data_IF_684063422952
#
_entry.id   IF_684063422952
#
_cell.length_a   1.000
_cell.length_b   1.000
_cell.length_c   1.000
_cell.angle_alpha   90.00
_cell.angle_beta   90.00
_cell.angle_gamma   90.00
#
_symmetry.space_group_name_H-M   'P 1'
#
loop_
_entity.id
_entity.type
_entity.pdbx_description
1 polymer ?
#
# COMPACT_ATOMS: atom_id res chain seq x y z
N UNK A 1 17.12 35.14 7.69
CA UNK A 1 16.34 33.61 8.16
C UNK A 1 15.67 33.73 9.51
N UNK A 2 14.93 33.97 10.12
CA UNK A 2 14.41 33.49 10.96
C UNK A 2 14.74 32.43 11.89
N UNK A 3 15.53 32.82 12.99
CA UNK A 3 16.05 31.60 14.22
C UNK A 3 14.72 31.08 14.69
N UNK A 4 14.96 29.70 14.53
CA UNK A 4 13.80 28.43 14.88
C UNK A 4 13.96 28.89 16.50
N UNK A 5 12.24 28.84 16.91
CA UNK A 5 11.85 29.11 18.15
C UNK A 5 12.36 28.47 18.91
N UNK A 6 12.97 28.31 19.99
CA UNK A 6 13.55 27.28 20.76
C UNK A 6 12.57 26.58 21.53
N UNK A 7 12.28 25.11 21.35
CA UNK A 7 10.97 24.55 21.70
C UNK A 7 11.32 24.44 23.33
N UNK A 8 10.25 25.19 23.94
CA UNK A 8 10.18 25.44 25.73
C UNK A 8 11.15 23.59 26.28
N UNK A 9 11.98 23.98 27.19
CA UNK A 9 12.71 22.67 27.40
C UNK A 9 11.07 21.72 28.62
N UNK A 10 10.26 21.82 29.08
CA UNK A 10 9.62 21.29 29.08
C UNK A 10 8.98 20.86 28.18
N UNK A 11 7.85 21.28 27.48
CA UNK A 11 7.14 20.55 26.10
C UNK A 11 8.93 19.66 25.44
N UNK A 12 9.52 19.75 25.59
CA UNK A 12 10.92 18.62 24.88
C UNK A 12 11.14 17.05 25.87
N UNK A 13 11.00 17.70 27.05
CA UNK A 13 10.85 16.69 28.19
C UNK A 13 9.83 15.85 27.93
N UNK A 14 8.57 16.27 27.96
CA UNK A 14 7.39 15.98 28.18
C UNK A 14 7.13 15.05 26.62
N UNK A 15 7.94 15.31 25.60
CA UNK A 15 7.23 15.03 24.39
C UNK A 15 8.17 13.29 24.33
N UNK A 16 9.43 13.42 25.55
CA UNK A 16 10.14 12.67 25.24
C UNK A 16 10.00 11.56 26.29
N UNK A 17 8.87 12.09 27.37
CA UNK A 17 8.42 11.11 28.13
C UNK A 17 7.17 10.08 27.80
N UNK A 18 6.57 11.19 26.55
CA UNK A 18 5.61 10.19 25.93
C UNK A 18 6.13 9.07 24.79
N UNK A 19 7.51 9.28 24.07
CA UNK A 19 7.81 8.92 23.48
C UNK A 19 8.45 7.08 24.45
N UNK A 20 9.00 7.34 24.96
CA UNK A 20 9.61 6.33 25.92
C UNK A 20 8.26 5.88 26.58
N UNK A 21 7.09 6.11 27.00
CA UNK A 21 5.77 4.84 27.38
C UNK A 21 5.52 4.40 25.82
N UNK A 22 5.53 5.01 24.72
CA UNK A 22 5.01 4.44 23.70
C UNK A 22 6.10 3.51 23.07
N UNK A 23 7.24 3.70 23.47
CA UNK A 23 8.28 2.33 23.49
C UNK A 23 8.26 1.22 23.93
N UNK A 24 7.62 1.38 25.13
CA UNK A 24 7.40 0.54 26.41
C UNK A 24 6.23 -0.37 25.98
N UNK A 25 5.22 0.10 25.26
CA UNK A 25 4.14 -0.44 25.50
C UNK A 25 4.19 -1.34 23.46
N UNK A 26 5.15 -0.46 22.99
CA UNK A 26 5.06 -1.12 21.51
C UNK A 26 5.75 -2.52 21.38
N UNK A 27 6.12 -3.09 22.48
CA UNK A 27 6.95 -4.62 22.47
C UNK A 27 8.43 -4.20 21.43
N UNK A 28 9.38 -5.46 21.48
CA UNK A 28 10.23 -5.90 20.28
C UNK A 28 9.19 -5.90 19.03
N UNK A 29 9.80 -5.03 18.09
CA UNK A 29 8.90 -4.85 16.66
C UNK A 29 7.30 -4.82 16.59
N UNK A 30 6.81 -3.69 16.02
CA UNK A 30 5.76 -3.61 15.28
C UNK A 30 5.24 -5.32 14.66
N UNK A 31 4.03 -5.35 15.24
CA UNK A 31 3.56 -7.04 14.54
C UNK A 31 3.32 -6.82 13.33
N UNK A 32 2.84 -5.44 12.48
CA UNK A 32 3.02 -5.27 11.13
C UNK A 32 4.72 -5.62 10.12
N UNK A 33 5.74 -5.82 10.98
CA UNK A 33 6.57 -7.07 10.44
C UNK A 33 6.61 -8.16 11.09
N UNK A 34 5.44 -8.54 11.08
CA UNK A 34 5.24 -10.35 11.58
C UNK A 34 4.85 -10.96 10.40
N UNK A 35 5.65 -10.53 9.11
CA UNK A 35 6.48 -11.66 8.60
C UNK A 35 5.58 -13.35 8.73
N UNK A 36 5.90 -13.65 7.04
CA UNK A 36 6.30 -14.92 6.86
C UNK A 36 8.27 -15.00 7.02
N UNK A 37 8.56 -15.96 7.98
CA UNK A 37 10.07 -15.45 8.12
C UNK A 37 11.07 -15.16 7.12
N UNK A 38 10.81 -15.39 5.62
CA UNK A 38 11.51 -14.86 4.86
C UNK A 38 11.40 -13.31 4.34
N UNK A 39 10.47 -12.40 5.18
CA UNK A 39 10.09 -11.37 4.33
C UNK A 39 11.03 -10.20 5.43
N UNK A 40 11.02 -10.56 6.76
CA UNK A 40 11.84 -10.05 7.98
C UNK A 40 13.46 -10.25 7.41
N UNK A 41 13.97 -11.50 6.62
CA UNK A 41 15.36 -11.89 6.65
C UNK A 41 15.78 -11.23 5.21
N UNK A 42 15.29 -11.69 4.27
CA UNK A 42 15.26 -10.49 3.23
C UNK A 42 15.18 -8.80 3.81
N UNK A 43 14.52 -8.05 3.86
CA UNK A 43 14.20 -6.88 4.23
C UNK A 43 15.45 -6.35 5.45
N UNK A 44 15.74 -7.46 6.10
CA UNK A 44 16.89 -7.01 6.77
C UNK A 44 18.41 -7.21 6.62
N UNK A 45 18.51 -8.19 5.72
CA UNK A 45 19.78 -7.95 4.57
C UNK A 45 19.51 -7.12 3.86
N UNK A 46 18.86 -6.41 2.84
CA UNK A 46 18.54 -5.41 1.72
C UNK A 46 18.92 -4.27 3.09
N UNK A 47 18.82 -4.14 4.11
CA UNK A 47 19.10 -2.92 4.73
C UNK A 47 20.61 -2.52 5.16
N UNK A 48 21.52 -4.08 5.20
CA UNK A 48 22.92 -3.92 5.42
C UNK A 48 23.99 -4.58 3.92
N UNK A 49 23.15 -4.33 2.57
CA UNK A 49 23.84 -4.48 1.60
C UNK A 49 23.03 -3.69 0.47
N UNK A 50 23.55 -2.23 0.30
CA UNK A 50 22.83 -1.32 -0.70
C UNK A 50 22.36 -1.47 -2.15
N UNK A 51 23.74 -1.99 -2.64
CA UNK A 51 23.60 -3.02 -4.03
C UNK A 51 22.31 -3.79 -3.76
N UNK A 52 22.63 -4.77 -3.16
CA UNK A 52 21.42 -6.13 -2.91
C UNK A 52 19.82 -5.39 -2.89
N UNK A 53 19.77 -4.57 -1.98
CA UNK A 53 18.70 -3.25 -1.83
C UNK A 53 18.42 -3.16 -3.16
N UNK A 54 18.78 -2.49 -3.90
CA UNK A 54 18.89 -1.49 -5.03
C UNK A 54 18.18 -2.75 -6.18
N UNK A 55 18.85 -3.97 -6.42
CA UNK A 55 17.79 -4.88 -7.53
C UNK A 55 16.89 -5.72 -6.84
N UNK A 56 16.74 -5.86 -5.64
CA UNK A 56 15.71 -6.32 -5.37
C UNK A 56 14.32 -5.69 -5.20
N UNK A 57 14.37 -3.99 -4.95
CA UNK A 57 13.18 -3.22 -5.69
C UNK A 57 13.20 -2.86 -6.53
N UNK A 58 13.99 -3.41 -7.63
CA UNK A 58 14.15 -3.29 -9.48
C UNK A 58 13.62 -4.44 -9.64
N UNK A 59 13.50 -5.51 -8.91
CA UNK A 59 13.15 -7.00 -9.10
C UNK A 59 11.67 -6.91 -9.00
N UNK A 60 11.09 -6.07 -7.82
CA UNK A 60 9.70 -6.33 -7.32
C UNK A 60 8.68 -4.84 -8.09
N UNK A 61 9.42 -4.01 -8.51
CA UNK A 61 8.85 -3.03 -9.56
C UNK A 61 8.46 -3.67 -10.90
N UNK A 62 9.68 -4.92 -11.22
CA UNK A 62 9.34 -5.24 -12.62
C UNK A 62 8.25 -6.23 -12.61
N UNK A 63 8.22 -7.15 -11.57
CA UNK A 63 7.78 -8.30 -11.06
C UNK A 63 5.89 -8.24 -12.06
N UNK A 64 5.53 -7.54 -11.57
CA UNK A 64 3.91 -7.48 -12.40
C UNK A 64 3.89 -7.61 -14.00
N UNK A 65 5.05 -6.88 -14.70
CA UNK A 65 4.66 -6.87 -16.29
C UNK A 65 5.67 -8.29 -16.79
N UNK A 66 5.74 -9.11 -15.57
CA UNK A 66 6.39 -10.44 -16.26
C UNK A 66 5.47 -11.24 -16.39
N UNK A 67 5.39 -12.05 -17.99
CA UNK A 67 4.89 -12.83 -18.81
C UNK A 67 4.28 -14.17 -18.53
N UNK A 68 5.33 -14.79 -17.42
CA UNK A 68 5.66 -16.21 -17.72
C UNK A 68 6.40 -17.00 -16.34
N UNK A 69 6.83 -18.11 -15.86
CA UNK A 69 7.69 -18.49 -14.96
C UNK A 69 8.96 -18.26 -15.54
N UNK A 70 9.11 -18.20 -17.00
CA UNK A 70 10.28 -18.16 -17.65
C UNK A 70 10.85 -16.68 -17.65
N UNK A 71 9.99 -16.47 -17.95
CA UNK A 71 10.36 -14.58 -17.77
C UNK A 71 10.60 -13.89 -16.45
N UNK A 72 10.08 -14.50 -15.17
CA UNK A 72 10.23 -14.33 -13.72
C UNK A 72 11.75 -14.76 -13.70
N UNK A 73 12.28 -16.27 -14.05
CA UNK A 73 13.19 -16.99 -13.40
C UNK A 73 14.45 -16.12 -14.39
N UNK A 74 14.19 -15.36 -15.47
CA UNK A 74 15.56 -14.42 -16.91
C UNK A 74 15.70 -13.49 -15.41
N UNK A 75 14.43 -12.46 -15.24
CA UNK A 75 15.06 -11.56 -14.34
C UNK A 75 15.16 -11.60 -13.13
N UNK A 76 15.38 -12.85 -12.35
CA UNK A 76 15.43 -13.19 -11.11
C UNK A 76 17.08 -13.48 -11.31
N UNK A 77 17.52 -14.47 -12.15
CA UNK A 77 18.77 -14.05 -12.40
C UNK A 77 19.52 -12.87 -13.34
N UNK A 78 19.42 -12.27 -13.89
CA UNK A 78 19.46 -11.19 -14.14
C UNK A 78 19.74 -9.85 -13.13
N UNK A 79 19.15 -9.98 -12.56
CA UNK A 79 18.88 -9.04 -10.85
C UNK A 79 19.62 -9.74 -9.83
N UNK A 80 20.09 -10.75 -9.69
CA UNK A 80 21.22 -11.71 -8.52
C UNK A 80 21.79 -12.64 -8.85
N UNK A 81 22.59 -12.47 -10.23
CA UNK A 81 23.85 -13.09 -10.70
C UNK A 81 25.16 -12.77 -10.07
N UNK A 82 24.40 -11.40 -9.23
CA UNK A 82 26.01 -10.94 -8.48
C UNK A 82 26.35 -11.44 -7.26
N UNK A 83 27.94 -10.60 -6.63
CA UNK A 83 28.40 -11.70 -5.52
C UNK A 83 27.34 -11.11 -3.98
N UNK A 84 26.92 -10.34 -4.24
CA UNK A 84 25.96 -9.45 -3.17
C UNK A 84 24.76 -10.43 -2.86
N UNK A 85 24.75 -11.20 -3.06
CA UNK A 85 23.42 -11.95 -2.80
C UNK A 85 23.36 -13.22 -1.89
N UNK A 86 22.70 -13.13 -1.13
CA UNK A 86 22.90 -14.02 -0.06
C UNK A 86 22.56 -15.46 -1.11
N UNK A 87 23.94 -15.93 0.31
CA UNK A 87 24.07 -17.67 -0.87
C UNK A 87 22.82 -18.23 -0.76
N UNK A 88 22.23 -18.22 0.06
CA UNK A 88 20.57 -18.93 0.51
C UNK A 88 19.79 -18.91 -0.88
N UNK A 89 20.09 -17.71 -1.57
CA UNK A 89 19.12 -17.62 -3.07
C UNK A 89 19.66 -18.40 -3.85
N UNK A 90 21.43 -17.77 -3.98
CA UNK A 90 22.36 -18.57 -5.19
C UNK A 90 22.13 -20.31 -4.87
N UNK A 91 22.17 -20.79 -4.00
CA UNK A 91 21.87 -22.23 -3.43
C UNK A 91 20.54 -23.13 -4.47
N UNK A 92 19.46 -21.88 -4.19
CA UNK A 92 18.43 -22.22 -4.60
C UNK A 92 18.22 -22.28 -5.76
N UNK A 93 18.77 -21.30 -7.12
CA UNK A 93 18.71 -21.05 -8.05
C UNK A 93 19.29 -21.99 -8.97
N UNK A 94 20.92 -22.58 -8.08
CA UNK A 94 21.61 -23.32 -9.03
C UNK A 94 20.80 -25.30 -9.42
N UNK A 95 20.45 -25.14 -7.73
CA UNK A 95 19.60 -26.74 -7.42
C UNK A 95 18.60 -26.26 -8.08
N UNK A 96 17.69 -25.25 -8.61
CA UNK A 96 16.87 -25.73 -9.68
C UNK A 96 16.62 -26.13 -11.03
N UNK A 97 17.77 -25.56 -11.25
CA UNK A 97 18.37 -25.52 -12.17
C UNK A 97 18.62 -26.94 -12.33
N UNK A 98 19.40 -27.86 -11.95
CA UNK A 98 19.83 -29.41 -11.84
C UNK A 98 18.47 -30.43 -11.25
N UNK A 99 17.31 -29.99 -11.36
CA UNK A 99 16.06 -30.79 -11.00
C UNK A 99 15.09 -30.77 -11.99
N UNK A 100 14.59 -31.83 -11.97
CA UNK A 100 13.15 -31.81 -13.62
C UNK A 100 12.47 -30.81 -12.59
N UNK A 101 11.89 -30.09 -13.17
CA UNK A 101 10.76 -29.45 -12.42
C UNK A 101 11.05 -28.20 -11.46
N UNK A 102 12.46 -28.13 -11.36
CA UNK A 102 12.77 -27.08 -10.45
C UNK A 102 12.88 -25.72 -10.43
N UNK A 103 12.81 -25.10 -11.48
CA UNK A 103 12.92 -23.97 -12.27
C UNK A 103 11.20 -23.37 -12.32
N UNK A 104 10.60 -23.96 -12.62
CA UNK A 104 9.18 -23.86 -12.36
C UNK A 104 8.31 -24.25 -11.17
N UNK A 105 8.88 -24.85 -10.21
CA UNK A 105 8.36 -24.88 -8.42
C UNK A 105 9.64 -23.16 -8.24
N UNK A 106 10.26 -22.91 -8.50
CA UNK A 106 10.99 -21.75 -7.80
C UNK A 106 10.49 -20.62 -8.17
N UNK A 107 10.09 -20.41 -9.35
CA UNK A 107 9.23 -19.52 -10.15
C UNK A 107 7.98 -19.46 -9.41
N UNK A 108 7.04 -20.15 -8.93
CA UNK A 108 6.38 -20.29 -8.29
C UNK A 108 6.22 -19.64 -6.97
N UNK A 109 7.12 -20.28 -6.25
CA UNK A 109 7.54 -20.04 -5.10
C UNK A 109 8.23 -18.45 -4.47
N UNK A 110 8.86 -17.83 -5.93
CA UNK A 110 8.58 -16.47 -5.79
C UNK A 110 7.61 -15.67 -6.24
N UNK A 111 7.05 -16.16 -6.85
CA UNK A 111 5.49 -15.63 -7.15
C UNK A 111 4.64 -15.49 -5.72
N UNK A 112 4.67 -16.44 -5.12
CA UNK A 112 3.86 -16.68 -4.08
C UNK A 112 4.60 -16.17 -2.93
N UNK A 113 5.70 -15.58 -2.90
CA UNK A 113 6.46 -14.54 -2.04
C UNK A 113 5.94 -13.17 -2.07
N UNK A 114 6.15 -12.91 -3.87
CA UNK A 114 5.93 -11.61 -3.65
C UNK A 114 4.06 -10.94 -4.15
N UNK A 115 3.40 -12.03 -3.80
CA UNK A 115 1.97 -12.06 -3.68
C UNK A 115 1.90 -12.08 -2.57
N UNK A 116 2.67 -12.42 -1.47
CA UNK A 116 2.33 -12.21 0.03
C UNK A 116 2.32 -10.68 0.57
N UNK A 117 3.94 -10.37 0.27
CA UNK A 117 4.25 -8.98 1.01
C UNK A 117 2.88 -7.91 0.12
N UNK A 118 3.14 -8.20 -1.15
CA UNK A 118 1.80 -6.81 -1.70
C UNK A 118 0.21 -7.25 -1.01
N UNK A 119 -0.03 -8.48 -0.45
CA UNK A 119 -1.25 -8.62 0.20
C UNK A 119 -1.00 -7.70 1.43
N UNK A 120 0.40 -7.70 1.97
CA UNK A 120 0.40 -7.10 3.50
C UNK A 120 -0.16 -5.43 2.96
N UNK A 121 -0.28 -4.53 2.04
CA UNK A 121 -0.33 -3.38 1.86
C UNK A 121 -1.57 -3.47 1.16
N UNK A 122 -2.07 -4.35 0.65
CA UNK A 122 -3.04 -4.60 -0.50
C UNK A 122 -4.28 -5.04 -0.11
N UNK A 123 -5.27 -4.63 0.46
CA UNK A 123 -6.56 -5.42 0.84
C UNK A 123 -7.23 -6.38 0.36
N UNK A 124 -7.22 -6.00 -0.83
CA UNK A 124 -8.52 -6.73 -2.07
C UNK A 124 -7.68 -6.11 -3.52
N UNK A 125 -8.52 -6.85 -4.29
CA UNK A 125 -8.06 -6.66 -5.93
C UNK A 125 -9.66 -5.80 -6.31
N UNK A 126 -10.62 -5.80 -6.28
CA UNK A 126 -11.69 -5.17 -6.44
C UNK A 126 -12.49 -4.93 -5.20
N UNK A 127 -13.72 -3.80 -5.07
CA UNK A 127 -13.71 -3.25 -3.80
C UNK A 127 -14.97 -4.51 -3.19
N UNK A 128 -15.01 -5.19 -3.55
CA UNK A 128 -16.08 -6.51 -2.92
C UNK A 128 -15.40 -7.43 -1.91
N UNK A 129 -13.71 -7.54 -2.73
CA UNK A 129 -12.82 -8.45 -1.98
C UNK A 129 -12.20 -7.73 -0.50
N UNK A 130 -12.12 -6.44 -0.86
CA UNK A 130 -11.59 -5.41 0.42
C UNK A 130 -12.85 -5.59 1.61
N UNK A 131 -14.21 -5.64 1.56
CA UNK A 131 -15.38 -5.35 2.62
C UNK A 131 -14.87 -6.28 3.73
N UNK A 132 -14.44 -7.89 3.36
CA UNK A 132 -14.10 -8.44 4.44
C UNK A 132 -12.93 -8.44 5.45
N UNK A 133 -12.17 -7.51 4.26
CA UNK A 133 -10.62 -7.21 5.35
C UNK A 133 -11.23 -5.98 6.06
N UNK A 134 -11.53 -4.85 5.74
CA UNK A 134 -12.28 -4.22 6.63
C UNK A 134 -13.09 -3.86 7.56
N UNK A 135 -14.00 -4.93 7.47
CA UNK A 135 -14.99 -4.96 8.33
C UNK A 135 -14.11 -6.04 9.74
N UNK A 136 -12.69 -6.65 9.16
CA UNK A 136 -11.86 -7.21 10.35
C UNK A 136 -11.14 -5.85 11.46
N UNK A 137 -10.98 -4.88 10.51
CA UNK A 137 -10.21 -4.12 10.59
C UNK A 137 -11.13 -3.42 12.06
N UNK A 138 -12.35 -2.95 11.17
CA UNK A 138 -13.42 -2.31 12.02
C UNK A 138 -13.91 -3.20 13.52
N UNK A 139 -13.93 -4.48 13.46
CA UNK A 139 -14.03 -4.78 14.92
C UNK A 139 -12.89 -5.12 15.77
N UNK A 140 -11.79 -4.55 15.16
CA UNK A 140 -10.59 -4.89 16.07
C UNK A 140 -10.44 -3.39 16.45
N UNK A 141 -11.18 -2.39 16.40
CA UNK A 141 -11.30 -1.16 17.19
C UNK A 141 -10.59 -0.26 16.35
N UNK A 142 -10.33 -0.55 14.82
CA UNK A 142 -9.65 0.22 14.13
C UNK A 142 -10.62 0.95 12.59
N UNK A 143 -10.74 1.83 12.12
CA UNK A 143 -10.85 2.87 10.96
C UNK A 143 -10.48 2.49 10.33
N UNK A 144 -10.55 2.99 9.01
CA UNK A 144 -9.63 3.02 7.99
C UNK A 144 -9.82 4.34 6.79
N UNK A 145 -8.78 4.18 5.87
CA UNK A 145 -9.05 4.56 4.48
C UNK A 145 -8.53 4.33 3.76
N UNK A 146 -9.83 4.13 2.43
CA UNK A 146 -9.30 3.04 1.67
C UNK A 146 -8.87 4.09 0.50
N UNK A 147 -7.53 3.60 -0.47
CA UNK A 147 -6.75 4.44 -1.33
C UNK A 147 -7.18 3.54 -2.99
N UNK A 148 -7.07 3.51 -3.40
CA UNK A 148 -7.36 2.98 -5.21
C UNK A 148 -5.56 3.28 -5.57
N UNK A 149 -5.14 1.76 -5.50
CA UNK A 149 -3.99 1.45 -6.90
C UNK A 149 -4.29 1.77 -8.06
N UNK A 150 -3.67 2.33 -8.78
CA UNK A 150 -3.73 3.02 -10.47
C UNK A 150 -2.01 3.22 -10.85
N UNK A 151 -1.91 2.90 -12.02
CA UNK A 151 -1.13 3.57 -12.65
C UNK A 151 -1.03 5.17 -12.86
N UNK A 152 -0.26 5.86 -13.33
CA UNK A 152 -0.29 6.90 -14.06
C UNK A 152 -1.33 7.02 -14.82
N UNK A 153 -2.13 8.32 -14.98
CA UNK A 153 -3.21 8.45 -15.67
C UNK A 153 -2.74 9.30 -16.70
N UNK A 154 -2.89 8.91 -18.43
CA UNK A 154 -2.34 9.42 -19.36
C UNK A 154 -2.88 9.59 -19.95
N UNK A 155 -4.30 9.21 -20.38
CA UNK A 155 -5.64 9.28 -21.14
C UNK A 155 -6.83 9.71 -20.57
N UNK A 156 -8.28 10.02 -20.61
CA UNK A 156 -8.90 11.06 -19.98
C UNK A 156 -10.29 9.75 -19.53
N UNK A 157 -9.94 8.38 -21.08
CA UNK A 157 -10.46 7.05 -20.70
C UNK A 157 -9.80 6.48 -19.49
N UNK A 158 -8.61 6.72 -18.56
CA UNK A 158 -8.14 6.34 -17.82
C UNK A 158 -8.99 7.12 -16.23
N UNK A 159 -9.16 8.01 -16.83
CA UNK A 159 -9.40 9.44 -15.43
C UNK A 159 -10.82 9.01 -15.17
N UNK A 160 -11.83 8.34 -16.51
CA UNK A 160 -12.89 8.30 -16.16
C UNK A 160 -13.44 7.01 -15.44
N UNK A 161 -12.35 5.75 -15.66
CA UNK A 161 -12.72 4.51 -15.15
C UNK A 161 -11.74 4.61 -13.67
N UNK A 162 -10.65 5.50 -13.60
CA UNK A 162 -10.35 6.23 -11.64
C UNK A 162 -11.24 6.46 -11.15
N UNK A 163 -12.02 7.56 -11.73
CA UNK A 163 -13.68 8.23 -11.00
C UNK A 163 -14.94 7.34 -10.79
N UNK A 164 -15.01 6.43 -11.84
CA UNK A 164 -16.00 5.07 -11.80
C UNK A 164 -15.68 3.99 -10.68
N UNK A 165 -14.22 3.75 -10.54
CA UNK A 165 -13.88 2.87 -9.64
C UNK A 165 -13.75 3.23 -8.29
N UNK A 166 -14.02 4.34 -7.91
CA UNK A 166 -13.98 5.37 -6.97
C UNK A 166 -15.48 5.20 -6.26
N UNK A 167 -16.03 5.83 -7.16
CA UNK A 167 -17.77 5.98 -7.24
C UNK A 167 -18.24 4.24 -6.87
N UNK A 168 -17.72 3.05 -7.04
CA UNK A 168 -18.30 1.96 -7.19
C UNK A 168 -17.78 1.55 -5.82
N UNK A 169 -16.75 1.92 -5.69
CA UNK A 169 -16.19 1.38 -4.14
C UNK A 169 -16.84 2.35 -3.06
N UNK A 170 -17.30 3.62 -3.02
CA UNK A 170 -18.26 4.34 -2.16
C UNK A 170 -19.25 2.92 -1.99
N UNK A 171 -19.79 2.98 -3.01
CA UNK A 171 -21.19 2.42 -3.08
C UNK A 171 -21.45 1.44 -2.39
N UNK A 172 -19.92 0.08 -2.41
CA UNK A 172 -19.73 -1.07 -2.01
C UNK A 172 -19.57 -1.04 -0.39
N UNK A 173 -18.80 -0.25 0.00
CA UNK A 173 -18.23 0.46 1.46
C UNK A 173 -19.21 0.42 1.82
N UNK A 174 -20.16 1.60 1.37
CA UNK A 174 -21.28 2.59 2.29
C UNK A 174 -22.50 1.21 2.88
N UNK A 175 -22.77 0.52 1.56
CA UNK A 175 -23.82 -0.57 1.94
C UNK A 175 -23.17 -1.82 2.69
N UNK A 176 -21.74 -2.04 2.70
CA UNK A 176 -21.43 -2.94 3.57
C UNK A 176 -21.54 -2.49 5.35
N UNK A 177 -20.75 -1.50 5.14
CA UNK A 177 -20.74 -0.66 6.14
C UNK A 177 -22.60 -0.63 7.50
N UNK A 178 -23.49 -0.54 6.62
CA UNK A 178 -24.72 -0.55 7.57
C UNK A 178 -24.51 -1.95 8.15
N UNK A 179 -23.70 -3.06 8.54
CA UNK A 179 -24.03 -4.20 8.74
C UNK A 179 -22.66 -4.11 9.90
N UNK A 180 -22.07 -3.44 10.10
CA UNK A 180 -20.85 -3.59 11.07
C UNK A 180 -21.35 -3.00 12.32
N UNK A 181 -20.64 -3.88 13.10
CA UNK A 181 -21.34 -3.51 14.54
C UNK A 181 -21.18 -2.04 15.28
N UNK A 182 -21.73 -1.10 15.55
CA UNK A 182 -21.85 -0.17 16.31
C UNK A 182 -20.75 0.13 17.21
N UNK A 183 -19.48 1.28 17.08
CA UNK A 183 -18.49 1.32 18.04
C UNK A 183 -18.33 2.70 18.35
N UNK A 184 -18.66 3.50 19.14
CA UNK A 184 -18.14 5.34 19.56
C UNK A 184 -17.44 5.45 19.39
N UNK A 185 -15.94 4.76 19.58
CA UNK A 185 -14.92 4.92 19.36
C UNK A 185 -14.23 5.33 18.20
N UNK A 186 -14.99 5.06 17.50
CA UNK A 186 -14.19 5.13 15.94
C UNK A 186 -15.53 5.60 15.24
N UNK A 187 -16.92 6.34 15.68
CA UNK A 187 -17.75 6.52 14.75
C UNK A 187 -18.19 7.93 15.56
N UNK A 188 -17.28 8.35 16.74
CA UNK A 188 -17.43 9.96 16.72
C UNK A 188 -16.11 10.20 17.45
N UNK A 189 -15.97 11.68 17.74
CA UNK A 189 -15.13 12.20 17.83
C UNK A 189 -15.47 14.01 19.26
N UNK A 190 -14.23 14.49 19.10
CA UNK A 190 -14.69 15.56 20.05
C UNK A 190 -15.47 17.14 19.18
N UNK A 191 -15.36 16.75 17.46
CA UNK A 191 -16.19 17.57 16.68
C UNK A 191 -17.41 16.97 16.30
N UNK A 192 -17.66 15.97 16.39
CA UNK A 192 -19.12 15.30 16.01
C UNK A 192 -18.87 13.86 15.83
N UNK A 193 -19.95 13.41 14.92
CA UNK A 193 -20.13 12.27 14.35
C UNK A 193 -18.85 11.81 13.31
N UNK A 194 -18.14 10.96 13.21
CA UNK A 194 -17.51 10.61 12.24
C UNK A 194 -18.01 9.21 10.97
N UNK A 195 -17.56 9.46 9.84
CA UNK A 195 -17.98 8.76 8.88
C UNK A 195 -17.44 7.05 8.77
N UNK A 196 -18.24 5.85 8.90
CA UNK A 196 -17.84 4.58 9.09
C UNK A 196 -17.18 4.41 7.61
N UNK A 197 -16.94 4.95 6.54
CA UNK A 197 -16.55 4.27 5.12
C UNK A 197 -15.72 6.26 4.93
N UNK A 198 -14.15 6.27 4.46
CA UNK A 198 -13.30 7.09 4.31
C UNK A 198 -12.89 6.25 2.80
N UNK A 199 -12.71 7.51 1.86
CA UNK A 199 -12.20 6.81 0.51
C UNK A 199 -10.66 7.99 0.55
N UNK A 200 -9.54 7.67 -0.04
CA UNK A 200 -8.38 8.73 -0.22
C UNK A 200 -8.48 8.56 -1.63
N UNK A 201 -8.85 9.69 -2.61
CA UNK A 201 -8.57 10.23 -3.74
C UNK A 201 -7.33 10.53 -4.27
N UNK A 202 -6.54 10.24 -5.39
CA UNK A 202 -5.41 11.64 -6.03
C UNK A 202 -6.05 11.92 -6.74
N UNK A 203 -5.49 13.16 -6.86
CA UNK A 203 -6.26 14.03 -7.77
C UNK A 203 -5.54 14.20 -9.13
N UNK A 204 -4.07 13.82 -9.30
CA UNK A 204 -3.22 13.28 -10.67
C UNK A 204 -3.70 12.09 -11.05
N UNK A 205 -4.78 11.18 -10.45
CA UNK A 205 -5.63 9.88 -11.01
C UNK A 205 -6.56 10.40 -11.66
N UNK A 206 -7.22 11.77 -11.81
CA UNK A 206 -9.03 12.11 -12.35
C UNK A 206 -8.28 13.12 -13.62
N UNK A 207 -7.04 12.92 -13.84
CA UNK A 207 -6.70 14.29 -14.96
C UNK A 207 -5.61 13.55 -15.89
N UNK A 208 -5.55 13.77 -17.15
CA UNK A 208 -4.26 13.23 -17.80
C UNK A 208 -3.57 14.52 -18.01
N UNK A 209 -3.70 15.39 -17.59
CA UNK A 209 -2.75 16.45 -17.90
C UNK A 209 -2.29 17.23 -16.96
N UNK A 210 -2.10 16.89 -15.39
CA UNK A 210 -2.30 17.49 -14.11
C UNK A 210 -0.70 17.78 -13.97
N UNK A 211 0.11 18.74 -14.72
CA UNK A 211 1.48 19.80 -14.84
C UNK A 211 1.17 20.70 -14.50
N UNK A 212 2.06 21.30 -13.71
CA UNK A 212 2.47 22.83 -13.73
C UNK A 212 1.63 23.56 -15.09
N UNK A 213 2.62 23.03 -16.43
CA UNK A 213 2.19 23.60 -17.61
C UNK A 213 0.89 23.67 -18.74
N UNK A 214 0.28 22.97 -17.82
CA UNK A 214 -1.59 22.23 -18.15
C UNK A 214 -2.08 22.22 -16.87
N UNK A 215 -1.88 23.69 -15.85
CA UNK A 215 -2.37 24.01 -14.93
C UNK A 215 -4.11 24.25 -15.07
N UNK A 216 -4.37 24.69 -16.26
CA UNK A 216 -5.63 25.01 -15.98
C UNK A 216 -6.21 23.86 -16.46
N UNK A 217 -5.85 23.22 -17.77
CA UNK A 217 -6.78 21.90 -17.94
C UNK A 217 -6.64 20.96 -16.97
N UNK A 218 -5.55 20.21 -17.11
CA UNK A 218 -5.44 19.40 -15.68
C UNK A 218 -6.07 19.79 -14.03
N UNK A 219 -6.38 20.83 -13.59
CA UNK A 219 -7.63 21.28 -12.88
C UNK A 219 -8.52 21.10 -13.04
N UNK A 220 -9.27 21.67 -13.75
CA UNK A 220 -10.49 21.54 -14.79
C UNK A 220 -11.05 19.87 -14.91
N UNK A 221 -10.54 19.25 -15.84
CA UNK A 221 -10.07 17.81 -15.66
C UNK A 221 -10.53 16.92 -14.22
N UNK A 222 -9.51 17.19 -12.91
CA UNK A 222 -9.53 16.54 -12.05
C UNK A 222 -11.44 17.46 -11.25
N UNK A 223 -11.05 18.54 -11.59
CA UNK A 223 -12.57 19.08 -10.60
C UNK A 223 -13.77 18.21 -11.05
N UNK A 224 -13.79 18.08 -12.43
CA UNK A 224 -14.79 18.04 -13.09
C UNK A 224 -15.22 16.30 -12.67
N UNK A 225 -14.53 15.68 -12.61
CA UNK A 225 -14.54 14.41 -11.91
C UNK A 225 -14.59 14.07 -10.39
N UNK A 226 -14.22 14.78 -9.86
CA UNK A 226 -14.04 14.73 -8.32
C UNK A 226 -15.11 15.31 -8.01
N UNK A 227 -16.12 16.46 -8.20
CA UNK A 227 -17.22 17.30 -7.78
C UNK A 227 -18.98 16.12 -7.45
N UNK A 228 -18.67 15.16 -8.76
CA UNK A 228 -19.48 14.01 -8.74
C UNK A 228 -19.28 13.02 -7.63
N UNK A 229 -17.99 12.63 -7.54
CA UNK A 229 -17.69 11.91 -6.59
C UNK A 229 -17.63 12.42 -4.83
N UNK A 230 -17.34 13.89 -5.02
CA UNK A 230 -17.75 14.55 -3.39
C UNK A 230 -19.25 14.46 -3.06
N UNK A 231 -20.30 14.69 -3.79
CA UNK A 231 -21.20 14.81 -3.91
C UNK A 231 -21.78 13.13 -3.71
N UNK A 232 -21.58 12.27 -4.15
CA UNK A 232 -21.96 10.90 -3.83
C UNK A 232 -21.26 10.74 -1.93
N UNK A 233 -20.37 11.15 -1.86
CA UNK A 233 -19.56 10.43 -0.63
C UNK A 233 -20.66 11.33 0.39
N UNK A 234 -21.11 12.31 0.58
CA UNK A 234 -21.74 13.51 0.83
C UNK A 234 -23.67 12.78 1.19
N UNK A 235 -23.55 12.42 0.21
CA UNK A 235 -25.14 11.69 0.04
C UNK A 235 -25.08 9.57 0.94
N UNK A 236 -24.20 9.02 0.97
CA UNK A 236 -23.69 7.98 1.42
C UNK A 236 -23.44 8.32 2.70
N UNK A 237 -23.01 9.82 3.14
CA UNK A 237 -22.68 9.85 4.33
C UNK A 237 -21.37 9.27 4.72
N UNK A 238 -20.49 9.58 3.22
CA UNK A 238 -18.83 8.94 3.58
C UNK A 238 -18.29 9.83 3.69
N UNK A 239 -16.55 9.46 4.16
CA UNK A 239 -15.44 10.61 3.61
C UNK A 239 -14.83 10.67 2.57
#
# INVERSE_FOLDING_TARGET
MAPAKAVPAQLDADVRALARRLAGVAGERSRVVQSSWWSERMLGWAMSHPSFRTELFRFVDVFPATTGDADVLCHLDEYFAGPDVPRVLDLGLEVADHLPFGSAAAASIARRNISRVAGQFIIGSDPADAVGGLERLWRTGSAFTVDLLGEKTITEEEADAYASRVSALLRVLASASERWPADGHLEADDLGPLARVNVSVKPTALASRFSPLTRVEGLAQAKDRLRPILRLARELGAY
#
